data_IF_999063334609
#
_entry.id   IF_999063334609
#
_cell.length_a   1.000
_cell.length_b   1.000
_cell.length_c   1.000
_cell.angle_alpha   90.00
_cell.angle_beta   90.00
_cell.angle_gamma   90.00
#
_symmetry.space_group_name_H-M   'P 1'
#
loop_
_entity.id
_entity.type
_entity.pdbx_description
1 polymer ?
#
# COMPACT_ATOMS: atom_id res chain seq x y z
N UNK A 1 6.35 -0.94 15.17
CA UNK A 1 6.06 0.49 15.93
C UNK A 1 5.58 1.50 14.60
N UNK A 2 4.79 2.07 14.33
CA UNK A 2 3.55 2.02 13.29
C UNK A 2 4.33 3.66 12.66
N UNK A 3 4.85 3.60 10.90
CA UNK A 3 4.95 4.28 10.50
C UNK A 3 3.54 5.07 9.18
N UNK A 4 2.53 5.62 10.29
CA UNK A 4 1.58 6.52 10.54
C UNK A 4 1.55 7.50 11.29
N UNK A 5 2.23 8.55 11.55
CA UNK A 5 2.04 9.69 12.30
C UNK A 5 1.03 10.57 11.73
N UNK A 6 -0.04 10.39 10.33
CA UNK A 6 -0.92 11.43 10.34
C UNK A 6 -2.32 10.38 11.17
N UNK A 7 -2.22 8.72 10.47
CA UNK A 7 -3.45 8.15 11.16
C UNK A 7 -3.46 8.36 12.81
N UNK A 8 -2.12 8.98 13.71
CA UNK A 8 -2.48 8.65 15.17
C UNK A 8 -2.77 10.43 15.55
N UNK A 9 -2.31 11.21 14.41
CA UNK A 9 -3.11 12.92 14.46
C UNK A 9 -4.06 12.81 14.84
N UNK A 10 -5.00 12.13 13.48
CA UNK A 10 -6.27 12.18 13.30
C UNK A 10 -6.77 11.98 14.26
N UNK A 11 -6.56 10.44 15.32
CA UNK A 11 -7.01 10.17 16.31
C UNK A 11 -7.26 10.97 17.90
N UNK A 12 -5.93 11.46 17.76
CA UNK A 12 -5.27 12.31 18.90
C UNK A 12 -6.72 13.51 18.90
N UNK A 13 -6.97 13.95 17.63
CA UNK A 13 -7.50 15.05 17.72
C UNK A 13 -9.15 15.25 17.42
N UNK A 14 -9.98 13.15 17.79
CA UNK A 14 -11.42 12.84 17.85
C UNK A 14 -11.77 13.48 16.66
N UNK A 15 -11.16 13.24 15.68
CA UNK A 15 -11.63 13.15 14.39
C UNK A 15 -12.22 12.07 13.79
N UNK A 16 -11.50 10.81 13.76
CA UNK A 16 -11.68 9.64 13.50
C UNK A 16 -11.19 8.63 14.81
N UNK A 17 -12.06 7.70 14.63
CA UNK A 17 -11.81 6.50 16.06
C UNK A 17 -10.48 5.87 15.61
N UNK A 18 -10.01 4.80 16.90
CA UNK A 18 -8.69 3.76 16.05
C UNK A 18 -9.23 2.72 15.14
N UNK A 19 -10.65 2.25 15.66
CA UNK A 19 -11.04 1.21 14.85
C UNK A 19 -11.53 1.53 13.10
N UNK A 20 -11.83 2.76 12.63
CA UNK A 20 -11.98 3.47 11.42
C UNK A 20 -10.39 3.67 10.76
N UNK A 21 -8.84 4.07 11.47
CA UNK A 21 -8.07 4.02 11.22
C UNK A 21 -7.76 2.55 10.66
N UNK A 22 -7.80 1.60 11.98
CA UNK A 22 -7.58 0.13 11.79
C UNK A 22 -8.33 -0.56 10.30
N UNK A 23 -9.82 -0.03 10.00
CA UNK A 23 -10.50 -0.30 8.81
C UNK A 23 -10.00 0.32 7.79
N UNK A 24 -9.14 1.37 7.50
CA UNK A 24 -8.69 2.03 6.61
C UNK A 24 -7.28 1.72 6.02
N UNK A 25 -6.47 1.38 7.18
CA UNK A 25 -5.14 0.73 7.00
C UNK A 25 -5.42 -0.88 6.32
N UNK A 26 -6.46 -1.59 6.98
CA UNK A 26 -6.95 -2.93 6.32
C UNK A 26 -7.02 -2.79 4.62
N UNK A 27 -8.24 -1.67 4.54
CA UNK A 27 -8.63 -1.41 3.09
C UNK A 27 -7.12 -0.50 2.22
N UNK A 28 -6.25 -0.05 2.69
CA UNK A 28 -5.62 0.51 2.26
C UNK A 28 -4.14 -0.68 1.82
N UNK A 29 -4.38 -1.39 2.88
CA UNK A 29 -3.32 -3.22 2.32
C UNK A 29 -4.17 -3.71 1.37
N UNK A 30 -5.82 -3.68 1.24
CA UNK A 30 -6.43 -5.11 0.61
C UNK A 30 -6.37 -4.34 -0.99
N UNK A 31 -5.93 -2.81 -1.13
CA UNK A 31 -6.49 -2.24 -2.61
C UNK A 31 -4.88 -2.64 -3.26
N UNK A 32 -3.82 -2.83 -2.46
CA UNK A 32 -2.39 -2.98 -3.22
C UNK A 32 -2.97 -4.04 -4.14
N UNK A 33 -2.51 -3.74 -5.75
CA UNK A 33 -2.77 -4.66 -6.92
C UNK A 33 -1.52 -5.94 -6.50
N UNK A 34 -1.52 -6.90 -6.70
CA UNK A 34 -0.64 -7.82 -6.58
C UNK A 34 0.28 -7.94 -7.51
N UNK A 35 1.86 -8.17 -6.97
CA UNK A 35 2.89 -7.27 -7.81
C UNK A 35 2.98 -8.99 -9.51
N UNK A 36 2.73 -10.14 -9.03
CA UNK A 36 2.00 -11.08 -10.17
C UNK A 36 0.93 -10.10 -11.10
N UNK A 37 0.16 -9.56 -10.99
CA UNK A 37 -0.73 -8.78 -11.57
C UNK A 37 -0.55 -7.40 -12.53
N UNK A 38 0.58 -6.68 -11.70
CA UNK A 38 1.32 -5.65 -11.95
C UNK A 38 2.22 -5.59 -13.22
N UNK A 39 3.10 -6.86 -12.65
CA UNK A 39 4.30 -7.71 -13.84
C UNK A 39 3.44 -8.30 -15.30
N UNK A 40 1.84 -8.73 -14.87
CA UNK A 40 0.80 -9.03 -16.25
C UNK A 40 0.86 -7.95 -17.12
N UNK A 41 0.53 -6.76 -16.53
CA UNK A 41 -0.12 -5.16 -16.73
C UNK A 41 1.13 -5.27 -17.63
N UNK A 42 2.31 -4.82 -16.82
CA UNK A 42 3.92 -4.57 -17.73
C UNK A 42 4.37 -4.99 -18.61
N UNK A 43 3.93 -6.55 -18.89
CA UNK A 43 3.80 -7.56 -20.14
C UNK A 43 5.53 -8.31 -19.15
N UNK A 44 5.85 -7.94 -18.20
CA UNK A 44 7.29 -8.39 -17.36
C UNK A 44 6.94 -10.37 -17.29
N UNK A 45 5.42 -10.21 -17.22
CA UNK A 45 4.89 -12.38 -16.48
C UNK A 45 4.09 -12.40 -18.09
N UNK A 46 3.77 -13.44 -18.57
CA UNK A 46 2.80 -13.85 -19.12
C UNK A 46 1.98 -14.54 -17.71
N UNK A 47 0.67 -14.65 -18.12
CA UNK A 47 -0.19 -16.08 -17.50
C UNK A 47 0.40 -17.08 -16.53
N UNK A 48 0.60 -17.56 -18.13
CA UNK A 48 1.53 -18.73 -17.27
C UNK A 48 2.66 -19.10 -16.67
N UNK A 49 3.30 -17.53 -16.47
CA UNK A 49 4.36 -17.56 -15.86
C UNK A 49 3.89 -17.28 -14.19
N UNK A 50 2.84 -16.48 -14.33
CA UNK A 50 2.72 -16.13 -12.64
C UNK A 50 1.54 -17.60 -12.14
N UNK A 51 1.16 -18.62 -13.18
CA UNK A 51 0.61 -19.50 -12.33
C UNK A 51 2.10 -20.18 -11.80
N UNK A 52 2.61 -20.68 -13.00
CA UNK A 52 4.00 -21.29 -12.66
C UNK A 52 4.18 -21.10 -10.85
N UNK A 53 4.44 -19.18 -10.72
CA UNK A 53 4.62 -19.15 -9.22
C UNK A 53 4.40 -19.11 -8.26
N UNK A 54 2.85 -18.82 -8.50
CA UNK A 54 1.82 -19.12 -7.65
C UNK A 54 1.81 -21.05 -7.20
N UNK A 55 1.84 -21.49 -7.97
CA UNK A 55 2.34 -23.15 -7.70
C UNK A 55 3.17 -23.05 -6.93
N UNK A 56 4.12 -23.04 -7.41
CA UNK A 56 5.88 -22.94 -6.60
C UNK A 56 5.40 -22.19 -4.94
N UNK A 57 4.75 -21.18 -5.32
CA UNK A 57 4.42 -20.30 -3.55
C UNK A 57 3.72 -21.40 -2.87
N UNK A 58 2.62 -22.40 -3.32
CA UNK A 58 2.21 -23.23 -2.93
C UNK A 58 2.94 -23.87 -1.84
N UNK A 59 3.77 -24.68 -2.06
CA UNK A 59 5.02 -25.67 -1.33
C UNK A 59 6.01 -24.80 -0.58
N UNK A 60 6.33 -23.42 -0.82
CA UNK A 60 7.37 -23.26 -0.32
C UNK A 60 6.67 -21.14 0.22
N UNK A 61 7.40 -21.26 1.52
CA UNK A 61 7.25 -19.91 2.54
C UNK A 61 7.52 -18.72 1.86
N UNK A 62 8.47 -18.55 0.33
CA UNK A 62 9.16 -17.42 0.47
C UNK A 62 7.44 -16.68 -0.66
N UNK A 63 8.15 -15.58 -0.81
CA UNK A 63 7.46 -14.38 -1.45
C UNK A 63 7.03 -14.73 -3.09
N UNK A 64 6.29 -14.05 -3.48
CA UNK A 64 6.23 -14.44 -4.54
C UNK A 64 7.18 -13.71 -6.02
N UNK A 65 7.84 -12.42 -5.36
CA UNK A 65 8.67 -12.11 -5.94
C UNK A 65 10.30 -12.78 -5.87
N UNK A 66 10.37 -13.39 -4.73
CA UNK A 66 11.69 -14.03 -4.89
C UNK A 66 11.49 -15.01 -5.47
N UNK A 67 10.55 -16.35 -5.90
CA UNK A 67 10.31 -16.82 -6.58
C UNK A 67 10.56 -17.30 -7.93
N UNK A 68 10.01 -15.69 -7.91
CA UNK A 68 10.01 -15.43 -9.54
C UNK A 68 11.47 -15.15 -9.91
N UNK A 69 12.27 -14.50 -9.05
CA UNK A 69 13.68 -14.17 -9.46
C UNK A 69 14.77 -16.05 -9.43
N UNK A 70 14.14 -16.50 -8.40
CA UNK A 70 14.23 -18.09 -8.20
C UNK A 70 14.38 -18.68 -9.56
N UNK A 71 12.86 -18.60 -10.39
CA UNK A 71 12.89 -19.16 -11.64
C UNK A 71 13.65 -18.07 -12.73
N UNK A 72 13.73 -17.77 -12.47
CA UNK A 72 14.60 -16.39 -13.49
C UNK A 72 13.48 -15.66 -14.57
N UNK A 73 12.53 -16.00 -14.03
CA UNK A 73 11.43 -14.66 -14.74
C UNK A 73 11.45 -13.64 -14.72
N UNK A 74 11.86 -12.90 -13.56
CA UNK A 74 12.01 -11.59 -13.18
C UNK A 74 13.14 -11.48 -12.56
N UNK A 75 14.34 -10.54 -12.52
CA UNK A 75 15.09 -9.44 -12.07
C UNK A 75 14.89 -8.77 -10.94
N UNK A 76 15.68 -9.15 -9.42
CA UNK A 76 15.87 -8.41 -8.33
C UNK A 76 15.49 -6.99 -8.73
N UNK A 77 15.67 -6.50 -9.92
CA UNK A 77 15.59 -5.35 -9.66
C UNK A 77 14.16 -4.97 -10.07
N UNK A 78 13.75 -5.31 -11.54
CA UNK A 78 12.19 -5.85 -11.80
C UNK A 78 11.40 -5.91 -11.27
N UNK A 79 11.52 -6.96 -9.86
CA UNK A 79 11.17 -7.22 -8.59
C UNK A 79 10.57 -5.53 -7.76
N UNK A 80 11.92 -5.18 -7.49
CA UNK A 80 11.91 -3.43 -6.83
C UNK A 80 10.65 -2.91 -8.03
N UNK A 81 11.04 -2.21 -8.88
CA UNK A 81 10.52 -1.53 -9.35
C UNK A 81 8.92 -1.49 -9.60
N UNK A 82 8.82 -3.31 -9.72
CA UNK A 82 7.03 -3.56 -9.45
C UNK A 82 6.64 -2.81 -7.86
N UNK A 83 7.49 -3.40 -7.02
CA UNK A 83 7.51 -3.07 -5.44
C UNK A 83 7.19 -1.35 -5.14
N UNK A 84 7.86 -0.61 -6.08
CA UNK A 84 7.68 0.33 -6.31
C UNK A 84 6.36 1.09 -6.80
N UNK A 85 5.82 1.04 -7.75
CA UNK A 85 4.93 1.03 -8.62
C UNK A 85 3.78 0.66 -7.92
N UNK A 86 3.80 -0.54 -7.03
CA UNK A 86 2.55 -1.48 -6.07
C UNK A 86 2.75 -0.20 -4.88
N UNK A 87 3.58 0.58 -4.68
CA UNK A 87 3.75 1.67 -3.92
C UNK A 87 2.55 2.90 -3.87
N UNK A 88 2.91 3.34 -5.16
CA UNK A 88 2.66 4.32 -5.92
C UNK A 88 0.89 4.30 -5.83
N UNK A 89 0.62 3.31 -6.34
CA UNK A 89 -1.09 3.08 -6.57
C UNK A 89 -1.62 2.79 -5.65
N UNK A 90 -1.33 2.75 -4.44
CA UNK A 90 -1.60 2.92 -3.02
C UNK A 90 -2.31 4.00 -2.57
N UNK A 91 -3.64 3.91 -2.42
CA UNK A 91 -4.48 4.95 -1.73
C UNK A 91 -3.83 5.51 -0.84
N UNK A 92 -3.93 6.96 -0.46
CA UNK A 92 -3.35 7.85 0.93
C UNK A 92 -4.80 7.38 1.66
N UNK A 93 -4.21 7.38 3.03
CA UNK A 93 -4.90 6.92 4.37
C UNK A 93 -6.05 8.31 4.15
N UNK A 94 -6.04 9.28 3.62
CA UNK A 94 -6.76 10.42 3.82
C UNK A 94 -7.50 10.10 2.99
N UNK A 95 -7.35 10.20 1.56
CA UNK A 95 -8.66 9.56 0.24
C UNK A 95 -9.82 8.30 0.48
N UNK A 96 -9.51 7.14 1.66
CA UNK A 96 -9.66 6.22 2.45
C UNK A 96 -10.65 6.65 3.66
N UNK A 97 -10.16 7.46 4.47
CA UNK A 97 -10.72 7.71 5.36
C UNK A 97 -12.10 8.57 4.81
N UNK A 98 -11.99 10.03 3.43
CA UNK A 98 -13.24 10.00 2.63
C UNK A 98 -13.95 9.45 2.15
N UNK A 99 -13.63 8.09 1.65
CA UNK A 99 -14.33 6.94 0.33
C UNK A 99 -15.33 6.52 1.83
N UNK A 100 -14.90 5.87 2.91
CA UNK A 100 -15.42 5.88 4.09
C UNK A 100 -16.54 6.64 4.76
N UNK A 101 -16.56 7.63 4.42
CA UNK A 101 -17.46 8.69 4.90
C UNK A 101 -17.03 9.25 6.59
N UNK A 102 -15.95 9.06 6.61
CA UNK A 102 -15.30 9.38 7.86
C UNK A 102 -14.59 10.73 7.93
N UNK A 103 -14.76 11.50 6.82
CA UNK A 103 -13.98 12.53 7.27
C UNK A 103 -14.53 13.21 5.32
N UNK A 104 -14.46 14.36 5.27
CA UNK A 104 -15.16 15.31 3.98
C UNK A 104 -13.82 15.56 3.40
N UNK A 105 -13.99 15.71 2.10
CA UNK A 105 -12.58 16.22 1.62
C UNK A 105 -11.98 17.47 2.04
N UNK A 106 -12.85 18.56 2.17
CA UNK A 106 -13.07 19.92 2.65
C UNK A 106 -12.01 19.48 4.32
N UNK A 107 -12.26 18.51 5.27
CA UNK A 107 -11.71 18.41 6.46
C UNK A 107 -10.16 17.87 6.15
N UNK A 108 -10.21 16.95 4.99
CA UNK A 108 -8.86 15.98 4.59
C UNK A 108 -7.94 17.16 4.23
N UNK A 109 -8.03 17.92 3.86
CA UNK A 109 -7.20 19.46 3.15
C UNK A 109 -6.91 20.41 4.50
N UNK A 110 -7.63 20.53 4.97
CA UNK A 110 -7.80 21.26 6.43
C UNK A 110 -6.49 20.48 7.22
N UNK A 111 -6.76 19.72 7.76
CA UNK A 111 -6.07 18.36 8.39
C UNK A 111 -4.74 18.52 7.37
N UNK A 112 -4.44 18.02 6.53
CA UNK A 112 -3.50 17.86 5.75
C UNK A 112 -2.55 19.09 5.81
N UNK A 113 -2.79 20.72 5.49
CA UNK A 113 -1.97 21.51 5.88
C UNK A 113 -1.27 21.68 7.95
N UNK A 114 -2.71 21.46 8.56
CA UNK A 114 -2.59 21.38 10.12
C UNK A 114 -1.51 20.97 10.39
N UNK A 115 -1.28 19.14 10.09
CA UNK A 115 -0.35 18.49 9.89
C UNK A 115 0.67 18.45 9.13
N UNK A 116 0.82 18.71 8.02
CA UNK A 116 2.35 19.92 8.18
C UNK A 116 3.21 20.49 8.65
N UNK A 117 2.27 21.73 8.98
CA UNK A 117 2.66 22.43 10.20
C UNK A 117 3.28 21.76 11.69
N UNK A 118 2.45 21.05 11.96
CA UNK A 118 2.78 20.39 13.46
C UNK A 118 4.03 19.42 13.14
N UNK A 119 4.72 19.42 11.83
CA UNK A 119 5.83 18.25 11.45
C UNK A 119 6.99 19.31 10.81
N UNK A 120 6.52 20.76 10.57
CA UNK A 120 7.66 21.90 10.54
C UNK A 120 8.08 22.25 11.61
N UNK A 121 7.33 22.71 12.97
CA UNK A 121 7.60 22.77 13.73
C UNK A 121 8.61 22.10 14.91
N UNK A 122 8.98 21.12 14.54
CA UNK A 122 9.64 20.09 14.54
C UNK A 122 11.20 20.06 14.51
N UNK A 123 12.42 20.80 15.31
CA UNK A 123 13.63 21.28 15.07
C UNK A 123 14.43 19.81 14.94
#
# INVERSE_FOLDING_TARGET
MVKHRFGQFLVSKGIVDEEAIVKALNFQRQQSLPIGQLALTKRKLTVKQVFTILNAQIDSPKPFGEIAVELGYLTTQEVRKLLELQSQKRPFLGEILVNMEKITEEQLNSLLVEFGRKMADIP
#
